data_IF_380241613190
#
_entry.id   IF_380241613190
#
_cell.length_a   1.000
_cell.length_b   1.000
_cell.length_c   1.000
_cell.angle_alpha   90.00
_cell.angle_beta   90.00
_cell.angle_gamma   90.00
#
_symmetry.space_group_name_H-M   'P 1'
#
loop_
_entity.id
_entity.type
_entity.pdbx_description
1 polymer ?
#
# COMPACT_ATOMS: atom_id res chain seq x y z
N UNK A 1 -44.90 -7.61 -1.24
CA UNK A 1 -44.06 -6.85 -0.15
C UNK A 1 -43.62 -8.00 0.52
N UNK A 2 -42.47 -9.00 -0.58
CA UNK A 2 -42.17 -10.17 -0.04
C UNK A 2 -41.15 -9.90 1.28
N UNK A 3 -41.15 -11.00 2.33
CA UNK A 3 -40.65 -10.80 3.45
C UNK A 3 -38.84 -11.34 2.91
N UNK A 4 -38.11 -10.42 3.18
CA UNK A 4 -36.57 -10.50 3.08
C UNK A 4 -35.94 -11.90 3.81
N UNK A 5 -35.23 -12.14 3.54
CA UNK A 5 -34.50 -13.13 3.66
C UNK A 5 -34.20 -13.64 5.22
N UNK A 6 -34.72 -14.53 6.13
CA UNK A 6 -34.18 -14.61 7.65
C UNK A 6 -33.50 -14.74 7.90
N UNK A 7 -32.21 -15.56 7.28
CA UNK A 7 -30.64 -15.70 7.51
C UNK A 7 -30.24 -14.19 7.48
N UNK A 8 -30.51 -13.13 6.19
CA UNK A 8 -30.25 -12.37 5.99
C UNK A 8 -29.88 -11.00 7.15
N UNK A 9 -31.69 -11.20 7.39
CA UNK A 9 -31.89 -10.33 8.29
C UNK A 9 -31.30 -10.39 10.06
N UNK A 10 -31.25 -11.93 10.41
CA UNK A 10 -30.52 -12.28 11.54
C UNK A 10 -29.07 -12.18 11.34
N UNK A 11 -27.98 -11.96 10.15
CA UNK A 11 -26.95 -11.70 10.05
C UNK A 11 -26.91 -10.07 10.37
N UNK A 12 -27.68 -9.17 9.79
CA UNK A 12 -27.51 -7.62 9.82
C UNK A 12 -28.10 -6.81 11.16
N UNK A 13 -28.97 -7.99 12.19
CA UNK A 13 -29.05 -7.41 13.43
C UNK A 13 -28.56 -8.30 14.01
N UNK A 14 -27.41 -8.90 14.26
CA UNK A 14 -26.70 -9.58 14.97
C UNK A 14 -25.74 -8.96 16.23
N UNK A 15 -26.20 -8.89 16.92
CA UNK A 15 -25.64 -8.26 18.17
C UNK A 15 -23.84 -8.13 18.99
N UNK A 16 -23.02 -7.85 18.77
CA UNK A 16 -21.87 -7.60 19.33
C UNK A 16 -22.06 -7.97 20.97
N UNK A 17 -21.53 -8.99 21.59
CA UNK A 17 -21.66 -9.48 22.99
C UNK A 17 -20.55 -8.63 23.90
N UNK A 18 -19.07 -8.41 23.01
CA UNK A 18 -18.06 -7.19 23.58
C UNK A 18 -17.83 -6.16 23.96
N UNK A 19 -19.18 -5.56 23.54
CA UNK A 19 -19.59 -3.91 23.78
C UNK A 19 -21.09 -3.81 24.40
N UNK A 20 -22.13 -5.02 24.06
CA UNK A 20 -23.47 -5.04 24.73
C UNK A 20 -23.97 -6.53 25.91
N UNK A 21 -22.87 -6.24 26.60
CA UNK A 21 -23.33 -7.64 27.61
C UNK A 21 -24.43 -8.34 27.92
N UNK A 22 -25.44 -7.76 27.47
CA UNK A 22 -27.30 -7.88 28.23
C UNK A 22 -27.90 -8.23 26.91
N UNK A 23 -27.90 -8.54 25.87
CA UNK A 23 -28.62 -8.88 24.63
C UNK A 23 -28.85 -9.95 24.41
N UNK A 24 -30.08 -11.03 24.63
CA UNK A 24 -30.51 -11.85 24.29
C UNK A 24 -29.93 -12.29 22.76
N UNK A 25 -29.47 -13.67 22.33
CA UNK A 25 -28.94 -14.24 21.07
C UNK A 25 -27.61 -13.13 20.96
N UNK A 26 -27.14 -12.30 21.52
CA UNK A 26 -25.71 -11.79 20.82
C UNK A 26 -24.42 -12.77 21.11
N UNK A 27 -23.75 -12.25 20.10
CA UNK A 27 -22.44 -13.59 19.96
C UNK A 27 -21.13 -12.88 20.48
N UNK A 28 -20.52 -13.06 20.86
CA UNK A 28 -18.92 -12.36 20.83
C UNK A 28 -18.05 -11.92 19.74
N UNK A 29 -18.09 -11.43 19.09
CA UNK A 29 -17.25 -10.87 17.81
C UNK A 29 -16.03 -11.13 17.67
N UNK A 30 -15.13 -10.62 17.98
CA UNK A 30 -13.84 -11.31 18.78
C UNK A 30 -13.69 -12.43 18.80
N UNK A 31 -14.79 -13.53 18.99
CA UNK A 31 -14.42 -14.95 19.32
C UNK A 31 -15.04 -15.40 17.53
N UNK A 32 -16.31 -14.78 16.93
CA UNK A 32 -16.68 -15.32 15.77
C UNK A 32 -15.76 -14.99 14.48
N UNK A 33 -15.00 -13.53 14.86
CA UNK A 33 -13.67 -13.49 13.82
C UNK A 33 -12.58 -14.20 13.85
N UNK A 34 -12.13 -14.60 15.16
CA UNK A 34 -11.16 -15.70 15.37
C UNK A 34 -11.62 -16.83 14.63
N UNK A 35 -12.67 -17.41 14.99
CA UNK A 35 -12.68 -18.81 14.17
C UNK A 35 -12.94 -19.02 12.60
N UNK A 36 -13.04 -18.09 12.22
CA UNK A 36 -13.48 -16.95 11.36
C UNK A 36 -12.08 -17.04 10.20
N UNK A 37 -10.84 -16.14 11.04
CA UNK A 37 -10.09 -15.74 10.88
C UNK A 37 -8.79 -17.30 10.44
N UNK A 38 -8.95 -18.35 11.46
CA UNK A 38 -8.53 -19.42 11.53
C UNK A 38 -8.88 -20.33 10.34
N UNK A 39 -10.18 -20.15 9.76
CA UNK A 39 -10.75 -21.13 8.83
C UNK A 39 -10.93 -20.43 7.66
N UNK A 40 -9.95 -19.62 7.39
CA UNK A 40 -10.42 -18.54 6.13
C UNK A 40 -10.00 -19.45 4.86
N UNK A 41 -9.09 -20.11 5.07
CA UNK A 41 -8.56 -21.19 3.64
C UNK A 41 -10.13 -21.80 3.23
N UNK A 42 -10.84 -22.13 4.19
CA UNK A 42 -12.11 -22.57 4.00
C UNK A 42 -12.94 -21.75 3.10
N UNK A 43 -13.64 -22.36 1.80
CA UNK A 43 -14.21 -20.89 0.71
C UNK A 43 -15.56 -21.05 1.76
N UNK A 44 -16.42 -21.92 2.59
CA UNK A 44 -17.43 -21.59 2.97
C UNK A 44 -17.04 -20.09 4.29
N UNK A 45 -16.37 -20.47 5.15
CA UNK A 45 -15.76 -19.62 6.09
C UNK A 45 -15.42 -18.07 5.74
N UNK A 46 -14.52 -17.66 4.46
CA UNK A 46 -14.57 -17.01 3.69
C UNK A 46 -15.53 -16.02 3.27
N UNK A 47 -16.42 -16.69 2.83
CA UNK A 47 -17.98 -16.37 1.76
C UNK A 47 -18.66 -15.98 3.28
N UNK A 48 -18.91 -16.82 4.49
CA UNK A 48 -19.49 -16.17 5.65
C UNK A 48 -19.14 -14.72 6.20
N UNK A 49 -17.60 -14.74 6.20
CA UNK A 49 -16.92 -13.46 6.67
C UNK A 49 -17.63 -12.36 5.77
N UNK A 50 -17.40 -12.33 4.13
CA UNK A 50 -17.95 -11.68 3.53
C UNK A 50 -19.31 -11.22 4.11
N UNK A 51 -20.23 -11.97 4.10
CA UNK A 51 -21.53 -11.40 4.19
C UNK A 51 -21.90 -10.72 5.17
N UNK A 52 -20.61 -11.31 6.52
CA UNK A 52 -21.44 -10.92 7.70
C UNK A 52 -21.11 -8.98 7.88
N UNK A 53 -19.65 -8.47 6.81
CA UNK A 53 -19.12 -7.71 6.30
C UNK A 53 -19.96 -6.93 5.86
N UNK A 54 -20.86 -7.43 4.76
CA UNK A 54 -21.70 -6.25 3.85
C UNK A 54 -22.56 -5.78 4.72
N UNK A 55 -23.20 -7.03 5.75
CA UNK A 55 -24.72 -6.90 6.20
C UNK A 55 -25.08 -6.18 7.40
N UNK A 56 -23.20 -6.67 8.41
CA UNK A 56 -23.36 -6.10 9.57
C UNK A 56 -22.21 -4.52 9.59
N UNK A 57 -22.54 -3.52 9.87
CA UNK A 57 -21.78 -2.32 10.11
C UNK A 57 -21.00 -2.88 11.82
N UNK A 58 -21.43 -2.89 12.43
CA UNK A 58 -21.46 -3.08 13.80
C UNK A 58 -20.43 -4.16 13.84
N UNK A 59 -20.27 -5.40 13.09
CA UNK A 59 -19.17 -6.49 13.33
C UNK A 59 -18.16 -6.17 12.20
N UNK A 60 -18.28 -5.37 10.82
CA UNK A 60 -17.12 -4.55 10.61
C UNK A 60 -16.81 -3.50 11.10
N UNK A 61 -17.04 -2.69 12.03
CA UNK A 61 -16.02 -1.76 12.96
C UNK A 61 -15.45 -2.24 13.85
N UNK A 62 -16.00 -3.72 14.66
CA UNK A 62 -15.35 -4.56 15.79
C UNK A 62 -14.02 -5.43 14.69
N UNK A 63 -13.74 -5.02 13.73
CA UNK A 63 -13.09 -6.31 13.09
C UNK A 63 -11.50 -5.13 12.53
N UNK A 64 -10.54 -5.25 12.90
CA UNK A 64 -9.05 -5.11 13.26
C UNK A 64 -8.44 -6.59 12.53
N UNK A 65 -8.72 -8.01 13.10
CA UNK A 65 -7.23 -9.24 13.27
C UNK A 65 -7.41 -9.78 12.22
N UNK A 66 -8.57 -10.29 11.51
CA UNK A 66 -8.29 -11.34 10.32
C UNK A 66 -7.29 -11.06 9.34
N UNK A 67 -6.32 -9.59 9.00
CA UNK A 67 -5.92 -9.62 7.80
C UNK A 67 -4.58 -10.40 7.33
N UNK A 68 -3.87 -10.56 8.55
CA UNK A 68 -2.79 -11.99 8.37
C UNK A 68 -3.15 -13.09 7.99
N UNK A 69 -4.18 -13.97 8.27
CA UNK A 69 -4.72 -15.02 7.50
C UNK A 69 -5.23 -15.03 6.41
N UNK A 70 -5.77 -13.78 6.04
CA UNK A 70 -6.51 -13.34 5.10
C UNK A 70 -4.80 -13.16 3.65
N UNK A 71 -4.04 -12.31 4.17
CA UNK A 71 -3.07 -12.26 2.99
C UNK A 71 -1.79 -13.70 2.98
N UNK A 72 -1.99 -14.14 3.80
CA UNK A 72 -1.76 -15.97 3.77
C UNK A 72 -2.58 -16.73 2.82
N UNK A 73 -3.85 -16.70 3.05
CA UNK A 73 -4.96 -17.27 1.93
C UNK A 73 -4.56 -17.09 0.99
N UNK A 74 -4.50 -15.34 0.48
CA UNK A 74 -4.50 -14.63 -0.81
C UNK A 74 -3.17 -15.25 -1.46
N UNK A 75 -1.84 -15.68 -0.81
CA UNK A 75 -0.54 -15.68 -0.98
C UNK A 75 -0.68 -17.28 -1.53
N UNK A 76 -1.42 -18.53 -0.95
CA UNK A 76 -1.76 -19.76 -1.03
C UNK A 76 -2.23 -19.67 -2.27
N UNK A 77 -3.75 -19.11 -2.62
CA UNK A 77 -4.59 -19.39 -3.69
C UNK A 77 -4.71 -18.67 -4.53
N UNK A 78 -3.05 -17.35 -4.48
CA UNK A 78 -3.26 -16.87 -5.92
C UNK A 78 -3.36 -17.23 -7.34
N UNK A 79 -3.39 -18.31 -7.52
CA UNK A 79 -4.05 -19.34 -8.74
C UNK A 79 -4.94 -20.07 -8.92
N UNK A 80 -6.33 -19.59 -7.90
CA UNK A 80 -7.48 -20.09 -7.72
C UNK A 80 -8.50 -18.81 -8.00
N UNK A 81 -8.82 -18.74 -9.70
CA UNK A 81 -9.33 -17.35 -9.29
C UNK A 81 -10.75 -17.17 -8.32
N UNK A 82 -12.02 -18.45 -8.33
CA UNK A 82 -12.71 -18.39 -7.72
C UNK A 82 -12.29 -18.10 -6.02
N UNK A 83 -11.56 -18.29 -5.34
CA UNK A 83 -11.09 -18.31 -3.58
C UNK A 83 -10.50 -16.89 -4.09
N UNK A 84 -9.96 -16.52 -5.47
CA UNK A 84 -9.16 -15.31 -4.54
C UNK A 84 -10.25 -14.28 -5.10
N UNK A 85 -10.99 -13.97 -5.59
CA UNK A 85 -12.69 -12.97 -5.83
C UNK A 85 -12.82 -12.86 -4.59
N UNK A 86 -13.14 -14.08 -3.80
CA UNK A 86 -13.59 -14.36 -2.24
C UNK A 86 -12.76 -13.34 -1.03
N UNK A 87 -11.92 -13.96 -1.44
CA UNK A 87 -10.72 -13.40 -0.31
C UNK A 87 -10.26 -11.79 -0.02
N UNK A 88 -9.75 -11.85 -1.76
CA UNK A 88 -9.91 -10.04 -1.92
C UNK A 88 -10.91 -9.25 -1.79
N UNK A 89 -12.15 -9.59 -2.36
CA UNK A 89 -13.55 -8.71 -2.08
C UNK A 89 -13.31 -8.73 -0.39
N UNK A 90 -13.01 -9.61 0.56
CA UNK A 90 -13.16 -9.75 2.12
C UNK A 90 -12.37 -8.54 2.34
N UNK A 91 -10.66 -9.15 1.69
CA UNK A 91 -9.81 -8.37 2.17
C UNK A 91 -10.21 -6.23 1.78
N UNK A 92 -10.93 -6.16 0.80
CA UNK A 92 -11.05 -4.74 0.40
C UNK A 92 -11.79 -4.20 1.43
N UNK A 93 -13.26 -4.55 1.72
CA UNK A 93 -13.84 -4.42 1.93
C UNK A 93 -13.35 -4.25 3.80
N UNK A 94 -12.21 -4.94 4.05
CA UNK A 94 -11.80 -4.41 5.49
C UNK A 94 -10.97 -3.21 5.26
N UNK A 95 -10.36 -3.05 4.15
CA UNK A 95 -9.53 -2.04 4.00
C UNK A 95 -10.02 -0.29 3.84
N UNK A 96 -10.98 -0.72 3.39
CA UNK A 96 -12.34 0.76 3.57
C UNK A 96 -12.07 1.86 4.66
N UNK A 97 -12.13 0.51 5.67
CA UNK A 97 -11.78 1.44 6.62
C UNK A 97 -10.55 1.54 7.60
N UNK A 98 -9.98 3.09 7.37
CA UNK A 98 -8.72 3.76 7.60
C UNK A 98 -8.31 2.77 9.09
N UNK A 99 -8.70 2.94 9.72
CA UNK A 99 -8.30 2.55 11.30
C UNK A 99 -7.87 0.61 11.14
N UNK A 100 -8.54 0.07 10.30
CA UNK A 100 -8.08 -1.29 9.84
C UNK A 100 -6.65 -0.83 8.97
N UNK A 101 -6.37 -0.41 8.05
CA UNK A 101 -5.30 -0.37 7.78
C UNK A 101 -3.91 0.11 8.53
N UNK A 102 -4.56 1.35 8.93
CA UNK A 102 -3.21 1.96 10.01
C UNK A 102 -2.32 1.34 10.90
N UNK A 103 -3.36 0.21 11.21
CA UNK A 103 -3.34 -0.95 12.29
C UNK A 103 -2.06 -2.03 11.55
N UNK A 104 -2.39 -1.80 10.18
CA UNK A 104 -1.36 -3.24 9.67
C UNK A 104 -0.09 -2.19 8.89
N UNK A 105 0.11 -1.21 9.21
CA UNK A 105 1.20 -0.56 9.29
C UNK A 105 2.24 -0.10 10.68
N UNK A 106 1.39 -0.59 11.88
CA UNK A 106 2.21 -1.42 13.01
C UNK A 106 2.42 -1.88 13.07
N UNK A 107 3.99 -2.19 13.63
CA UNK A 107 4.84 -3.29 13.68
C UNK A 107 4.12 -4.78 14.49
N UNK A 108 4.27 -5.36 14.11
CA UNK A 108 3.43 -6.74 14.11
C UNK A 108 4.54 -7.99 14.13
N UNK A 109 4.21 -8.90 15.43
CA UNK A 109 5.31 -10.49 15.02
C UNK A 109 5.69 -11.03 14.00
N UNK A 110 6.91 -11.72 14.11
CA UNK A 110 7.51 -12.07 12.82
C UNK A 110 6.41 -13.80 12.07
N UNK A 111 6.30 -13.09 10.81
CA UNK A 111 5.35 -14.39 10.10
C UNK A 111 5.95 -16.00 9.44
N UNK A 112 5.60 -16.58 9.70
CA UNK A 112 6.41 -18.06 9.91
C UNK A 112 5.57 -18.66 8.30
N UNK A 113 5.14 -17.79 7.88
CA UNK A 113 4.17 -18.41 6.18
C UNK A 113 5.03 -18.05 5.35
N UNK A 114 5.41 -16.63 5.16
CA UNK A 114 5.74 -16.20 4.39
C UNK A 114 7.19 -16.68 4.06
N UNK A 115 7.18 -17.65 2.92
CA UNK A 115 8.64 -18.88 2.43
C UNK A 115 9.20 -17.95 1.13
N UNK A 116 9.00 -16.84 0.99
CA UNK A 116 10.21 -16.41 -0.37
C UNK A 116 11.45 -15.90 0.34
N UNK A 117 11.39 -15.24 1.72
CA UNK A 117 12.97 -15.05 2.46
C UNK A 117 12.11 -14.96 3.96
N UNK A 118 13.05 -15.56 4.40
CA UNK A 118 12.94 -15.58 5.90
C UNK A 118 13.18 -13.85 6.15
N UNK A 119 12.26 -12.96 6.95
CA UNK A 119 12.18 -11.71 7.04
C UNK A 119 12.06 -11.16 8.60
N UNK A 120 12.33 -10.83 9.00
CA UNK A 120 12.40 -10.30 10.81
C UNK A 120 12.01 -8.94 10.43
N UNK A 121 11.03 -8.56 11.50
CA UNK A 121 9.90 -7.45 11.74
C UNK A 121 9.04 -6.74 10.14
N UNK A 122 8.46 -7.84 9.52
CA UNK A 122 7.73 -7.18 8.67
C UNK A 122 6.03 -6.65 9.56
N UNK A 123 6.04 -5.37 9.63
CA UNK A 123 4.48 -4.84 9.35
C UNK A 123 3.33 -6.07 8.46
N UNK A 124 2.36 -6.15 9.04
CA UNK A 124 1.22 -6.71 8.02
C UNK A 124 1.13 -6.41 6.98
N UNK A 125 1.25 -4.46 6.96
CA UNK A 125 1.13 -3.73 5.39
C UNK A 125 2.11 -4.25 4.54
N UNK A 126 3.43 -4.34 5.01
CA UNK A 126 4.57 -4.74 4.39
C UNK A 126 4.55 -6.26 3.40
N UNK A 127 3.83 -7.17 4.00
CA UNK A 127 3.17 -8.31 3.97
C UNK A 127 2.39 -8.18 2.57
N UNK A 128 1.14 -6.72 2.84
CA UNK A 128 0.13 -6.88 2.24
C UNK A 128 1.15 -6.26 0.77
N UNK A 129 1.72 -5.64 0.48
CA UNK A 129 2.38 -4.81 -0.46
C UNK A 129 2.77 -6.36 -1.30
N UNK A 130 3.95 -7.36 -0.68
CA UNK A 130 4.24 -8.36 -1.20
C UNK A 130 3.25 -9.20 -2.04
N UNK A 131 2.57 -9.83 -1.04
CA UNK A 131 1.31 -10.17 -1.65
C UNK A 131 0.54 -9.95 -2.79
N UNK A 132 0.22 -8.72 -2.78
CA UNK A 132 -0.90 -7.71 -3.68
C UNK A 132 0.27 -7.92 -4.96
N UNK A 133 1.68 -7.56 -4.93
CA UNK A 133 2.27 -7.16 -6.02
C UNK A 133 2.96 -8.92 -6.50
N UNK A 134 2.41 -10.16 -5.71
CA UNK A 134 2.47 -11.10 -6.12
C UNK A 134 1.37 -11.73 -7.42
N UNK A 135 0.10 -11.28 -6.11
CA UNK A 135 -1.19 -11.15 -7.40
C UNK A 135 -1.33 -10.37 -8.76
N UNK A 136 -0.60 -8.98 -8.80
CA UNK A 136 -0.87 -8.34 -9.84
C UNK A 136 0.39 -8.97 -11.11
N UNK A 137 1.50 -9.38 -10.65
CA UNK A 137 2.44 -10.03 -11.50
C UNK A 137 1.68 -11.39 -11.69
N UNK A 138 0.75 -11.93 -11.10
CA UNK A 138 0.24 -13.46 -11.41
C UNK A 138 -1.00 -13.53 -12.49
N UNK A 139 -1.56 -11.80 -12.05
CA UNK A 139 -2.22 -11.91 -12.97
C UNK A 139 -2.01 -11.10 -14.58
N UNK A 140 -1.36 -10.55 -13.99
CA UNK A 140 -0.36 -9.99 -15.59
C UNK A 140 -0.16 -11.04 -16.68
N UNK A 141 0.62 -12.11 -15.90
CA UNK A 141 1.33 -13.11 -17.00
C UNK A 141 0.54 -14.22 -17.29
N UNK A 142 -0.87 -14.80 -16.36
CA UNK A 142 -1.11 -16.01 -16.35
C UNK A 142 -2.72 -15.97 -15.94
N UNK A 143 -3.95 -15.03 -15.36
CA UNK A 143 -4.84 -14.97 -14.82
C UNK A 143 -5.60 -14.08 -16.35
N UNK A 144 -4.66 -13.28 -16.68
CA UNK A 144 -5.72 -11.82 -16.98
C UNK A 144 -6.55 -11.17 -16.48
N UNK A 145 -7.30 -11.19 -15.49
CA UNK A 145 -8.56 -10.69 -14.94
C UNK A 145 -8.93 -9.35 -14.81
N UNK A 146 -9.57 -8.92 -15.12
CA UNK A 146 -9.49 -7.01 -14.61
C UNK A 146 -10.33 -6.99 -13.44
N UNK A 147 -11.13 -7.94 -12.85
CA UNK A 147 -11.62 -7.84 -11.43
C UNK A 147 -10.38 -8.11 -10.36
N UNK A 148 -9.79 -9.13 -11.06
CA UNK A 148 -8.66 -9.09 -9.90
C UNK A 148 -7.79 -8.40 -9.82
N UNK A 149 -7.05 -7.51 -11.00
CA UNK A 149 -6.46 -6.13 -11.38
C UNK A 149 -7.01 -4.83 -10.22
N UNK A 150 -8.41 -4.72 -10.69
CA UNK A 150 -8.94 -3.93 -10.14
C UNK A 150 -9.20 -3.84 -8.06
N UNK A 151 -9.51 -5.39 -8.01
CA UNK A 151 -9.38 -5.00 -6.61
C UNK A 151 -7.79 -5.20 -5.98
N UNK A 152 -7.36 -5.67 -6.54
CA UNK A 152 -5.79 -5.58 -5.74
C UNK A 152 -5.13 -4.66 -5.39
N UNK A 153 -5.45 -3.67 -6.88
CA UNK A 153 -4.81 -2.53 -7.02
C UNK A 153 -5.34 -1.26 -6.14
N UNK A 154 -6.88 -1.47 -6.05
CA UNK A 154 -7.46 -0.80 -4.96
C UNK A 154 -6.86 -1.44 -3.67
N UNK A 155 -7.07 -2.65 -3.20
CA UNK A 155 -6.00 -3.21 -1.72
C UNK A 155 -4.87 -2.14 -1.64
N UNK A 156 -4.06 -2.05 -3.11
CA UNK A 156 -2.52 -1.77 -2.83
C UNK A 156 -2.42 -0.02 -2.46
N UNK A 157 -3.31 0.71 -2.90
CA UNK A 157 -3.85 2.22 -3.29
C UNK A 157 -3.96 2.15 -1.42
N UNK A 158 -4.83 1.41 -0.96
CA UNK A 158 -5.35 1.46 0.07
C UNK A 158 -4.69 1.33 0.90
N UNK A 159 -3.32 0.24 1.18
CA UNK A 159 -2.21 -0.09 2.12
C UNK A 159 -1.36 1.59 1.79
N UNK A 160 -0.88 1.60 0.55
CA UNK A 160 0.20 2.95 0.23
C UNK A 160 -0.67 3.90 0.94
N UNK A 161 -1.42 4.67 0.90
CA UNK A 161 -2.12 5.53 1.21
C UNK A 161 -1.39 6.26 3.29
N UNK A 162 -1.54 4.77 3.71
CA UNK A 162 -1.19 4.89 5.32
C UNK A 162 0.57 4.27 5.43
N UNK A 163 0.88 4.33 4.38
CA UNK A 163 2.45 3.64 4.02
C UNK A 163 3.75 4.57 5.32
N UNK A 164 3.60 3.55 6.30
CA UNK A 164 5.01 3.98 7.19
C UNK A 164 5.74 3.24 7.27
N UNK A 165 7.10 3.50 7.63
CA UNK A 165 8.19 1.99 7.60
C UNK A 165 8.00 0.84 6.74
N UNK A 166 7.67 1.06 5.53
CA UNK A 166 7.64 -0.05 5.04
C UNK A 166 9.02 -1.13 4.87
N UNK A 167 9.03 -2.34 4.30
CA UNK A 167 10.27 -2.90 4.95
C UNK A 167 11.04 -2.72 3.40
N UNK A 168 12.10 -3.07 3.53
CA UNK A 168 13.06 -2.92 2.11
C UNK A 168 12.61 -3.78 1.19
N UNK A 169 12.58 -4.93 1.29
CA UNK A 169 11.69 -5.98 0.49
C UNK A 169 10.08 -5.70 -0.46
N UNK A 170 9.39 -5.27 0.60
CA UNK A 170 8.28 -4.24 -0.16
C UNK A 170 8.44 -3.33 -0.47
N UNK A 171 9.44 -2.38 -0.53
CA UNK A 171 9.36 -1.33 -1.55
C UNK A 171 9.87 -1.68 -2.77
N UNK A 172 11.22 -2.44 -2.85
CA UNK A 172 12.02 -3.35 -3.81
C UNK A 172 10.64 -3.73 -4.79
N UNK A 173 9.54 -4.82 -4.31
CA UNK A 173 8.91 -5.44 -4.78
C UNK A 173 7.97 -4.86 -5.57
N UNK A 174 7.45 -3.25 -5.24
CA UNK A 174 6.56 -2.85 -5.64
C UNK A 174 7.72 -1.71 -7.33
N UNK A 175 8.73 -1.32 -6.68
CA UNK A 175 9.78 -0.49 -7.71
C UNK A 175 10.63 -2.42 -9.38
N UNK A 176 10.21 -3.68 -8.33
CA UNK A 176 10.28 -4.15 -9.45
C UNK A 176 9.35 -4.75 -10.35
N UNK A 177 7.89 -4.57 -9.52
CA UNK A 177 7.00 -4.76 -10.56
C UNK A 177 6.66 -3.77 -11.63
N UNK A 178 6.79 -2.63 -11.37
CA UNK A 178 6.80 -1.56 -11.90
C UNK A 178 7.62 -1.54 -13.39
N UNK A 179 9.06 -1.77 -12.75
CA UNK A 179 10.09 -2.28 -14.00
C UNK A 179 9.75 -3.61 -14.87
N UNK A 180 9.08 -4.53 -14.18
CA UNK A 180 8.55 -5.45 -15.12
C UNK A 180 7.51 -4.86 -16.03
N UNK A 181 6.60 -4.24 -15.74
CA UNK A 181 5.30 -4.02 -16.54
C UNK A 181 5.71 -3.08 -17.30
N UNK A 182 6.33 -1.92 -17.01
CA UNK A 182 7.36 -1.40 -18.39
C UNK A 182 8.10 -1.85 -19.35
N UNK A 183 9.06 -3.13 -19.03
CA UNK A 183 10.03 -3.74 -20.00
C UNK A 183 9.05 -4.61 -20.50
N UNK A 184 7.83 -5.78 -20.65
CA UNK A 184 6.75 -5.73 -20.64
C UNK A 184 6.03 -5.29 -21.45
N UNK A 185 5.69 -4.32 -21.54
CA UNK A 185 4.96 -3.46 -22.19
C UNK A 185 5.62 -2.84 -23.42
N UNK A 186 6.83 -2.38 -23.32
CA UNK A 186 8.07 -2.12 -24.43
C UNK A 186 7.96 -3.33 -25.57
N UNK A 187 8.42 -4.74 -24.76
CA UNK A 187 8.36 -5.69 -25.72
C UNK A 187 7.13 -6.22 -26.72
N UNK A 188 6.00 -5.83 -25.93
CA UNK A 188 5.27 -6.76 -26.31
C UNK A 188 4.03 -5.45 -27.02
N UNK A 189 4.75 -3.94 -27.31
CA UNK A 189 4.13 -2.80 -28.54
C UNK A 189 3.30 -3.27 -29.61
N UNK A 190 4.26 -4.10 -30.22
CA UNK A 190 3.76 -4.94 -31.44
C UNK A 190 2.34 -5.49 -31.34
N UNK A 191 1.74 -5.95 -30.44
CA UNK A 191 0.61 -6.62 -29.88
C UNK A 191 0.04 -5.24 -29.06
N UNK A 192 -0.71 -4.80 -29.41
CA UNK A 192 -1.55 -3.01 -28.76
C UNK A 192 -2.23 -3.75 -27.71
N UNK A 193 -3.12 -4.47 -27.71
CA UNK A 193 -4.31 -5.35 -26.76
C UNK A 193 -3.64 -5.92 -25.76
N UNK A 194 -2.16 -6.80 -25.27
CA UNK A 194 -1.20 -6.90 -24.38
C UNK A 194 -0.72 -5.85 -23.98
N UNK A 195 0.13 -5.22 -24.42
CA UNK A 195 0.76 -3.67 -24.22
C UNK A 195 0.02 -2.60 -23.40
N UNK A 196 -1.26 -2.98 -23.91
CA UNK A 196 -2.09 -1.62 -23.09
C UNK A 196 -2.42 -2.33 -21.16
N UNK A 197 -2.99 -3.53 -21.20
CA UNK A 197 -3.00 -4.10 -20.13
C UNK A 197 -1.39 -3.88 -19.08
N UNK A 198 -0.48 -4.38 -19.30
CA UNK A 198 1.17 -3.94 -18.83
C UNK A 198 0.93 -2.08 -19.10
N UNK A 199 0.65 -1.14 -19.66
CA UNK A 199 1.04 -0.13 -19.07
C UNK A 199 0.03 0.71 -18.46
N UNK A 200 -1.07 0.36 -18.47
CA UNK A 200 -2.50 0.18 -17.45
C UNK A 200 -1.88 0.13 -16.10
N UNK A 201 -1.38 -0.92 -16.36
CA UNK A 201 -0.66 -1.48 -14.09
C UNK A 201 0.52 -0.71 -14.30
N UNK A 202 1.61 -0.30 -15.15
CA UNK A 202 2.64 0.74 -14.86
C UNK A 202 2.13 1.91 -14.46
N UNK A 203 1.08 2.71 -14.86
CA UNK A 203 0.66 3.63 -14.64
C UNK A 203 -0.17 3.83 -13.74
N UNK A 204 -0.87 2.73 -13.23
CA UNK A 204 -1.60 2.66 -11.66
C UNK A 204 -0.40 2.45 -10.56
N UNK A 205 0.61 1.71 -10.96
CA UNK A 205 1.82 1.69 -9.60
C UNK A 205 2.41 2.62 -9.73
N UNK A 206 3.01 3.38 -10.63
CA UNK A 206 3.44 4.91 -10.31
C UNK A 206 2.42 5.78 -9.18
N UNK A 207 1.25 5.76 -9.92
CA UNK A 207 0.20 6.48 -8.74
C UNK A 207 0.30 6.03 -7.44
N UNK A 208 0.56 4.62 -6.84
CA UNK A 208 0.49 4.13 -5.99
C UNK A 208 2.14 4.53 -5.22
N UNK A 209 3.10 4.59 -6.15
CA UNK A 209 4.17 5.04 -5.54
C UNK A 209 4.59 6.43 -5.43
N UNK A 210 3.91 7.47 -6.43
CA UNK A 210 3.19 8.56 -6.38
C UNK A 210 3.38 9.20 -4.35
N UNK A 211 1.78 8.10 -4.24
CA UNK A 211 1.52 8.47 -2.64
C UNK A 211 2.28 8.54 -1.88
N UNK A 212 3.11 7.50 -1.79
CA UNK A 212 4.16 7.31 -0.96
C UNK A 212 5.24 8.31 -0.78
N UNK A 213 5.35 8.81 -1.91
CA UNK A 213 6.21 9.97 -2.36
C UNK A 213 5.54 11.85 -1.86
N UNK A 214 4.73 11.45 -1.53
CA UNK A 214 3.93 13.02 -0.96
C UNK A 214 4.41 13.54 0.62
N UNK A 215 4.27 14.44 0.30
CA UNK A 215 5.43 15.06 1.26
C UNK A 215 4.82 14.69 2.72
N UNK A 216 3.52 14.55 2.94
CA UNK A 216 3.29 13.69 4.52
C UNK A 216 3.58 12.52 4.37
N UNK A 217 4.11 11.68 3.86
CA UNK A 217 4.42 10.02 3.62
C UNK A 217 5.48 10.18 3.64
N UNK A 218 6.66 11.00 2.57
CA UNK A 218 7.97 10.83 2.71
C UNK A 218 8.96 10.56 3.55
N UNK A 219 8.53 11.40 4.95
CA UNK A 219 9.86 11.10 6.09
C UNK A 219 9.66 9.88 7.11
N UNK A 220 8.63 9.22 6.08
CA UNK A 220 7.87 7.66 6.95
C UNK A 220 8.52 6.78 5.97
N UNK A 221 8.63 7.22 4.58
CA UNK A 221 9.18 5.92 3.71
C UNK A 221 10.40 6.08 3.12
N UNK A 222 11.53 5.97 4.09
CA UNK A 222 12.98 6.74 4.15
C UNK A 222 13.51 5.35 2.79
N UNK A 223 12.87 3.90 2.99
CA UNK A 223 13.17 2.51 2.09
C UNK A 223 12.78 2.70 1.01
N UNK A 224 11.79 3.25 0.67
CA UNK A 224 10.69 3.68 -0.45
C UNK A 224 12.06 4.71 -1.54
N UNK A 225 12.50 5.84 -0.80
CA UNK A 225 12.76 6.90 -1.68
C UNK A 225 13.97 5.93 -2.02
N UNK A 226 15.22 5.17 -1.05
CA UNK A 226 16.25 4.33 -1.20
C UNK A 226 15.58 3.38 -2.15
N UNK A 227 14.81 2.48 -2.41
CA UNK A 227 14.51 1.78 -3.67
C UNK A 227 14.24 2.42 -5.30
N UNK A 228 13.87 3.64 -5.00
CA UNK A 228 13.98 4.75 -6.67
C UNK A 228 15.03 4.91 -6.78
N UNK A 229 15.87 5.43 -5.73
CA UNK A 229 17.17 5.81 -5.74
C UNK A 229 18.21 4.76 -6.77
N UNK A 230 17.79 3.82 -6.29
CA UNK A 230 18.31 2.11 -6.52
C UNK A 230 18.04 2.10 -8.27
N UNK A 231 16.81 2.85 -8.73
CA UNK A 231 16.04 2.27 -9.90
C UNK A 231 15.88 3.40 -10.81
N UNK A 232 17.04 3.98 -10.67
CA UNK A 232 17.36 5.32 -11.86
C UNK A 232 16.51 5.00 -13.34
N UNK A 233 17.49 3.86 -13.73
CA UNK A 233 17.59 3.55 -15.01
C UNK A 233 16.21 3.10 -15.61
N UNK A 234 15.26 2.69 -14.61
CA UNK A 234 13.74 2.49 -14.57
C UNK A 234 12.81 3.50 -14.82
N UNK A 235 12.98 4.26 -14.01
CA UNK A 235 12.67 5.65 -13.83
C UNK A 235 13.16 6.99 -15.09
N UNK A 236 14.31 6.62 -15.50
CA UNK A 236 14.41 7.23 -16.45
C UNK A 236 14.68 6.81 -18.25
N UNK A 237 14.10 5.66 -17.97
CA UNK A 237 13.55 4.52 -19.25
C UNK A 237 11.97 5.21 -19.13
N UNK A 238 11.24 5.09 -18.62
CA UNK A 238 10.03 5.65 -17.95
C UNK A 238 9.81 7.47 -18.34
N UNK A 239 10.71 7.87 -17.71
CA UNK A 239 10.77 9.74 -18.61
C UNK A 239 10.63 9.77 -20.10
N UNK A 240 11.66 9.04 -20.71
CA UNK A 240 11.52 8.95 -22.08
C UNK A 240 10.57 7.69 -22.95
N UNK A 241 9.97 7.64 -22.35
CA UNK A 241 8.28 6.74 -22.64
C UNK A 241 7.17 7.52 -23.95
N UNK A 242 7.02 7.06 -24.99
CA UNK A 242 6.29 7.72 -26.08
C UNK A 242 5.35 8.22 -25.28
N UNK A 243 4.08 7.37 -24.43
CA UNK A 243 2.62 7.97 -23.70
C UNK A 243 3.49 9.02 -22.58
N UNK A 244 2.63 10.30 -23.51
CA UNK A 244 2.56 11.38 -22.33
C UNK A 244 2.26 11.14 -21.18
N UNK A 245 0.81 11.16 -21.25
CA UNK A 245 0.43 10.26 -19.84
C UNK A 245 1.33 9.75 -18.93
N UNK A 246 2.03 8.87 -19.40
CA UNK A 246 2.78 8.35 -18.24
C UNK A 246 4.71 9.20 -18.09
N UNK A 247 4.73 9.68 -18.71
CA UNK A 247 5.25 10.98 -18.76
C UNK A 247 4.91 11.70 -17.39
N UNK A 248 4.01 12.66 -17.44
CA UNK A 248 3.62 13.07 -16.45
C UNK A 248 3.21 12.56 -15.75
N UNK A 249 2.61 11.25 -15.17
CA UNK A 249 2.65 10.71 -14.15
C UNK A 249 4.24 10.31 -13.44
N UNK A 250 4.98 10.35 -13.91
CA UNK A 250 6.27 10.04 -13.11
C UNK A 250 6.98 11.20 -12.99
N UNK A 251 6.45 12.46 -13.70
CA UNK A 251 7.63 13.87 -12.75
C UNK A 251 7.70 13.77 -11.46
N UNK A 252 6.48 13.60 -10.45
CA UNK A 252 6.55 14.09 -9.21
C UNK A 252 7.62 13.10 -8.59
N UNK A 253 8.03 11.56 -8.86
CA UNK A 253 8.27 10.38 -8.59
C UNK A 253 10.34 11.20 -9.28
N UNK A 254 9.95 11.42 -10.21
CA UNK A 254 11.60 12.14 -10.68
C UNK A 254 12.02 13.38 -9.97
N UNK A 255 11.30 14.13 -9.43
CA UNK A 255 11.43 15.29 -8.52
C UNK A 255 11.88 15.13 -7.27
N UNK A 256 11.04 14.09 -6.39
CA UNK A 256 11.47 13.47 -5.34
C UNK A 256 12.47 12.73 -5.16
N UNK A 257 13.25 11.99 -6.04
CA UNK A 257 14.82 11.17 -6.50
C UNK A 257 15.61 12.07 -6.59
N UNK A 258 15.48 13.47 -7.50
CA UNK A 258 16.48 14.09 -7.32
C UNK A 258 16.32 15.20 -6.14
N UNK A 259 15.94 15.37 -5.54
CA UNK A 259 16.02 15.95 -3.97
C UNK A 259 16.51 15.22 -3.17
N UNK A 260 16.33 13.37 -3.12
CA UNK A 260 16.78 13.03 -1.97
C UNK A 260 18.33 12.59 -2.59
N UNK A 261 18.39 12.27 -4.12
CA UNK A 261 19.85 12.30 -4.44
C UNK A 261 20.77 13.68 -4.31
N UNK A 262 20.64 15.03 -4.16
CA UNK A 262 21.07 15.99 -3.97
C UNK A 262 20.89 16.19 -2.58
N UNK A 263 20.46 15.45 -1.15
CA UNK A 263 20.28 15.15 -0.12
C UNK A 263 21.89 14.16 0.43
N UNK A 264 21.68 13.36 -0.28
CA UNK A 264 22.78 12.12 0.11
C UNK A 264 24.32 13.19 -0.68
N UNK A 265 24.12 13.60 -1.85
CA UNK A 265 25.59 14.30 -2.07
C UNK A 265 25.83 15.28 -1.59
N UNK A 266 25.35 16.11 -0.94
CA UNK A 266 25.43 17.06 -0.10
C UNK A 266 26.52 16.66 1.09
N UNK A 267 25.80 15.82 1.71
CA UNK A 267 26.61 15.12 2.53
C UNK A 267 28.01 14.11 2.49
N UNK A 268 28.40 14.54 1.26
CA UNK A 268 29.74 13.86 1.04
C UNK A 268 30.43 15.11 0.77
N UNK A 269 30.20 15.82 0.68
CA UNK A 269 31.17 17.45 0.50
C UNK A 269 31.43 18.12 1.98
N UNK A 270 30.23 17.53 2.85
CA UNK A 270 30.55 18.31 4.56
C UNK A 270 31.63 17.17 5.20
N UNK A 271 31.87 16.29 4.48
CA UNK A 271 32.73 14.94 5.25
C UNK A 271 34.29 15.25 5.05
N UNK A 272 34.41 16.12 4.34
CA UNK A 272 35.51 16.15 3.49
C UNK A 272 37.04 16.66 4.02
N UNK A 273 36.75 17.11 5.48
CA UNK A 273 37.65 18.17 6.20
C UNK A 273 38.79 17.71 6.70
N UNK A 274 38.79 16.22 6.97
CA UNK A 274 40.17 15.42 7.36
C UNK A 274 40.01 14.14 7.49
N UNK A 275 40.25 13.74 6.49
CA UNK A 275 40.68 12.51 6.73
C UNK A 275 41.15 11.62 5.04
N UNK A 276 42.51 10.83 4.82
CA UNK A 276 43.32 10.52 4.11
C UNK A 276 42.28 9.70 3.13
N UNK A 277 42.13 10.54 1.99
CA UNK A 277 42.16 10.33 0.50
C UNK A 277 41.02 8.94 -0.33
N UNK A 278 41.00 8.50 0.96
CA UNK A 278 39.87 7.11 0.52
C UNK A 278 38.53 7.28 0.70
N UNK A 279 37.65 7.52 -0.43
CA UNK A 279 36.29 7.26 -1.10
C UNK A 279 35.74 7.18 -0.32
N UNK A 280 35.32 7.08 0.67
CA UNK A 280 33.99 5.96 1.64
C UNK A 280 32.76 6.20 1.00
N UNK A 281 32.60 5.51 0.46
CA UNK A 281 31.45 4.81 0.05
C UNK A 281 29.99 4.99 1.40
N UNK A 282 29.47 5.22 1.70
CA UNK A 282 27.95 5.70 2.05
C UNK A 282 27.62 4.72 2.61
N UNK A 283 27.71 4.06 3.80
CA UNK A 283 26.55 2.90 4.24
C UNK A 283 24.95 3.08 4.13
N UNK A 284 24.36 1.93 3.79
CA UNK A 284 22.94 2.35 3.56
C UNK A 284 22.66 3.10 4.79
N UNK A 285 23.17 3.02 5.83
CA UNK A 285 22.53 3.28 7.29
C UNK A 285 22.42 4.96 6.79
N UNK A 286 23.52 5.41 6.56
CA UNK A 286 23.36 6.92 6.75
C UNK A 286 22.93 7.22 5.73
N UNK A 287 22.62 6.67 4.26
CA UNK A 287 22.24 6.94 3.14
C UNK A 287 20.22 7.06 3.81
N UNK A 288 19.61 6.23 4.53
CA UNK A 288 18.88 5.96 4.62
C UNK A 288 18.52 7.57 5.68
N UNK A 289 19.13 7.57 6.78
CA UNK A 289 19.16 8.63 7.62
C UNK A 289 19.59 10.39 7.03
N UNK A 290 20.20 10.31 5.61
CA UNK A 290 20.37 11.50 5.09
C UNK A 290 18.62 11.87 4.37
N UNK A 291 18.35 10.74 3.29
CA UNK A 291 17.32 10.91 3.29
C UNK A 291 15.91 10.98 4.26
N UNK A 292 15.94 10.60 5.32
CA UNK A 292 14.94 10.85 5.96
C UNK A 292 15.14 12.39 7.01
N UNK A 293 16.33 12.64 7.37
CA UNK A 293 16.41 13.99 8.03
C UNK A 293 16.01 15.26 6.32
N UNK A 294 16.31 14.82 5.28
CA UNK A 294 15.70 16.04 3.85
C UNK A 294 14.70 16.01 3.91
N UNK A 295 13.59 15.00 4.01
CA UNK A 295 12.59 14.59 4.00
C UNK A 295 12.15 14.97 4.80
N UNK A 296 12.05 15.06 6.50
CA UNK A 296 11.70 15.89 7.44
C UNK A 296 11.30 17.31 7.24
N UNK A 297 12.63 17.68 6.48
CA UNK A 297 12.91 19.35 6.69
C UNK A 297 12.21 19.78 5.50
N UNK A 298 12.29 19.35 4.22
CA UNK A 298 11.29 19.47 3.30
C UNK A 298 9.53 19.42 4.08
N UNK A 299 9.22 18.27 4.69
CA UNK A 299 8.03 18.29 5.03
C UNK A 299 7.33 19.80 5.92
N UNK A 300 8.27 19.95 6.85
CA UNK A 300 8.62 20.87 8.10
C UNK A 300 8.29 22.27 6.94
N UNK A 301 9.15 22.84 5.93
CA UNK A 301 8.91 23.43 4.50
C UNK A 301 7.54 24.14 4.29
N UNK A 302 7.15 22.87 3.84
CA UNK A 302 5.54 22.79 3.21
C UNK A 302 4.37 23.09 4.21
N UNK A 303 4.48 22.41 5.19
CA UNK A 303 3.40 22.82 6.58
C UNK A 303 3.46 24.21 6.85
N UNK A 304 4.62 25.09 7.12
CA UNK A 304 4.75 26.43 7.07
C UNK A 304 4.43 26.90 6.18
N UNK A 305 4.34 27.16 4.82
CA UNK A 305 3.89 27.36 3.80
C UNK A 305 2.54 27.23 3.61
N UNK A 306 1.99 26.45 4.05
CA UNK A 306 0.55 26.26 4.08
C UNK A 306 -0.25 26.80 4.95
N UNK A 307 0.58 26.86 6.48
CA UNK A 307 -0.05 27.98 7.20
C UNK A 307 0.48 29.37 7.22
N UNK A 308 1.53 29.96 6.69
CA UNK A 308 1.31 31.32 5.99
C UNK A 308 0.39 31.61 4.94
N UNK A 309 0.08 30.90 4.02
CA UNK A 309 -0.93 31.00 2.89
C UNK A 309 -2.32 31.52 3.61
N UNK A 310 -2.83 30.57 4.93
CA UNK A 310 -3.63 30.40 5.85
C UNK A 310 -3.82 31.50 5.74
N UNK A 311 -2.56 32.01 7.05
CA UNK A 311 -2.80 33.19 7.67
C UNK A 311 -3.01 34.26 6.87
N UNK A 312 -2.28 34.74 5.75
CA UNK A 312 -2.67 35.54 5.04
C UNK A 312 -3.90 35.86 4.37
N UNK A 313 -4.46 34.86 4.28
CA UNK A 313 -5.83 34.68 3.20
C UNK A 313 -6.84 35.03 4.74
N UNK A 314 -6.68 34.83 5.77
CA UNK A 314 -7.47 35.26 7.07
C UNK A 314 -7.34 36.32 7.58
N UNK A 315 -5.84 37.07 7.41
CA UNK A 315 -5.67 38.65 7.24
C UNK A 315 -6.46 39.33 6.34
N UNK A 316 -7.03 38.95 5.13
CA UNK A 316 -7.60 39.63 3.79
C UNK A 316 -8.76 39.34 4.52
N UNK A 317 -9.32 38.35 5.23
CA UNK A 317 -11.00 38.37 5.51
C UNK A 317 -11.19 39.18 6.57
N UNK A 318 -10.12 39.78 7.07
CA UNK A 318 -10.46 40.94 8.47
C UNK A 318 -10.25 42.16 8.00
N UNK A 319 -9.38 42.34 7.62
CA UNK A 319 -9.36 43.64 6.41
C UNK A 319 -10.62 44.38 5.47
N UNK A 320 -11.32 43.37 5.20
CA UNK A 320 -12.71 43.23 4.53
C UNK A 320 -13.45 43.42 5.12
N UNK A 321 -13.62 43.36 6.55
CA UNK A 321 -14.84 43.30 6.90
C UNK A 321 -15.27 44.72 8.26
N UNK A 322 -14.11 45.64 7.94
CA UNK A 322 -14.19 47.03 8.49
C UNK A 322 -14.22 48.17 7.64
#
# INVERSE_FOLDING_TARGET
NGGGNPFRNALATLADRDELSMMAHSLPFSHVVAVLGRNIHIELHATLLYHALLLNPSFRDALCRPVLPLLEAIYMHTLSPPRLYTLLAVLLHLSENPLVVQTLHQAQDHQTWYQERYLCDLSAASVGVLVLCRVLKANLSVLHDSLVQSMAMALLWNVIQFAKNLHPTATQSLVKLLAHAAKKEQLLRPSPDEAAAYLATARDLLLCIQLGCTPRLLPANAQLMYSLLHASDVLNGLAMHPSEALRDDIAMVLGTVAYCRAMVDQGDDEGDGDDDGRMHDLTMEQVLERIQGGCKALAHSETVRHTTDLAWSADKMVLSSG
#
